data_IF_280900581491
#
_entry.id   IF_280900581491
#
_cell.length_a   1.000
_cell.length_b   1.000
_cell.length_c   1.000
_cell.angle_alpha   90.00
_cell.angle_beta   90.00
_cell.angle_gamma   90.00
#
_symmetry.space_group_name_H-M   'P 1'
#
loop_
_entity.id
_entity.type
_entity.pdbx_description
1 polymer ?
#
# COMPACT_ATOMS: atom_id res chain seq x y z
N UNK A 1 10.19 -5.79 -10.31
CA UNK A 1 8.92 -4.98 -9.72
C UNK A 1 8.21 -5.22 -8.31
N UNK A 2 8.63 -4.27 -7.75
CA UNK A 2 8.06 -4.44 -6.45
C UNK A 2 6.83 -5.57 -6.18
N UNK A 3 7.20 -6.22 -4.76
CA UNK A 3 6.03 -7.13 -4.11
C UNK A 3 5.63 -7.19 -3.06
N UNK A 4 4.07 -6.98 -2.97
CA UNK A 4 3.85 -6.87 -1.88
C UNK A 4 2.87 -7.82 -0.73
N UNK A 5 3.19 -8.97 -0.20
CA UNK A 5 2.52 -9.66 0.75
C UNK A 5 2.00 -9.27 2.38
N UNK A 6 0.84 -10.08 1.83
CA UNK A 6 0.23 -10.00 3.21
C UNK A 6 0.10 -11.05 3.37
N UNK A 7 0.51 -11.67 4.74
CA UNK A 7 -0.06 -13.09 5.67
C UNK A 7 -1.00 -12.96 6.23
N UNK A 8 -1.64 -13.75 6.07
CA UNK A 8 -3.32 -13.95 6.62
C UNK A 8 -3.80 -12.99 6.76
N UNK A 9 -4.44 -12.09 5.67
CA UNK A 9 -5.07 -10.81 5.97
C UNK A 9 -6.34 -10.79 6.53
N UNK A 10 -7.15 -10.20 7.90
CA UNK A 10 -8.29 -10.35 8.09
C UNK A 10 -9.54 -9.72 7.90
N UNK A 11 -9.38 -8.49 7.31
CA UNK A 11 -10.07 -7.51 6.86
C UNK A 11 -10.11 -7.40 5.43
N UNK A 12 -11.44 -8.04 4.10
CA UNK A 12 -11.51 -6.90 3.22
C UNK A 12 -11.60 -5.94 2.64
N UNK A 13 -11.66 -4.87 3.22
CA UNK A 13 -11.22 -3.71 2.85
C UNK A 13 -10.09 -3.36 3.08
N UNK A 14 -8.70 -3.74 3.82
CA UNK A 14 -7.49 -3.24 3.89
C UNK A 14 -6.85 -3.89 2.55
N UNK A 15 -7.09 -5.24 2.31
CA UNK A 15 -7.01 -5.42 1.10
C UNK A 15 -6.99 -4.98 0.05
N UNK A 16 -8.90 -5.04 -0.08
CA UNK A 16 -9.12 -3.94 -0.98
C UNK A 16 -8.32 -2.26 -1.72
N UNK A 17 -7.97 -1.65 -0.60
CA UNK A 17 -7.34 -0.56 -0.62
C UNK A 17 -5.84 -0.89 -0.94
N UNK A 18 -5.12 -1.80 -0.11
CA UNK A 18 -3.98 -2.28 -1.23
C UNK A 18 -3.54 -2.78 -2.48
N UNK A 19 -4.73 -3.72 -2.66
CA UNK A 19 -5.03 -3.30 -4.36
C UNK A 19 -5.29 -2.18 -4.84
N UNK A 20 -5.63 -1.46 -4.58
CA UNK A 20 -5.87 -0.61 -5.56
C UNK A 20 -4.32 0.26 -5.10
N UNK A 21 -3.55 0.32 -4.17
CA UNK A 21 -2.17 1.07 -4.09
C UNK A 21 -1.18 0.11 -5.11
N UNK A 22 -1.30 -1.38 -4.97
CA UNK A 22 -0.32 -2.03 -5.46
C UNK A 22 -0.77 -1.46 -7.42
N UNK A 23 -2.16 -1.10 -7.77
CA UNK A 23 -2.23 -1.51 -8.98
C UNK A 23 -1.70 0.46 -9.86
N UNK A 24 -1.91 1.01 -8.90
CA UNK A 24 -1.15 2.36 -8.76
C UNK A 24 0.46 2.49 -8.88
N UNK A 25 1.13 1.83 -8.18
CA UNK A 25 2.61 1.36 -8.45
C UNK A 25 2.84 0.73 -8.82
N UNK A 26 1.70 -0.09 -9.54
CA UNK A 26 2.71 -1.53 -10.67
C UNK A 26 3.42 -2.11 -9.63
N UNK A 27 2.82 -2.72 -8.29
CA UNK A 27 3.37 -3.28 -7.67
C UNK A 27 2.81 -4.77 -7.82
N UNK A 28 3.31 -5.85 -7.27
CA UNK A 28 2.19 -7.41 -7.27
C UNK A 28 1.88 -7.84 -5.99
N UNK A 29 0.95 -7.84 -6.00
CA UNK A 29 0.20 -8.37 -4.84
C UNK A 29 0.41 -9.72 -4.40
N UNK A 30 1.00 -10.38 -3.25
CA UNK A 30 0.79 -11.76 -2.76
C UNK A 30 -0.26 -12.07 -1.63
N UNK A 31 -0.69 -12.72 -1.51
CA UNK A 31 -2.25 -13.39 -0.60
C UNK A 31 -1.40 -14.81 0.01
N UNK A 32 -1.44 -14.85 1.38
CA UNK A 32 -1.02 -16.01 2.18
C UNK A 32 -1.97 -16.16 3.09
N UNK A 33 -2.59 -17.45 2.63
CA UNK A 33 -3.95 -18.28 3.29
C UNK A 33 -3.47 -18.31 4.88
N UNK A 34 -4.45 -18.68 5.98
CA UNK A 34 -5.36 -18.56 6.15
C UNK A 34 -5.99 -16.97 5.57
N UNK A 35 -7.34 -16.60 5.23
CA UNK A 35 -7.67 -15.01 4.95
C UNK A 35 -8.73 -15.17 5.69
N UNK A 36 -9.11 -14.18 6.47
CA UNK A 36 -10.22 -14.11 6.94
C UNK A 36 -11.64 -13.52 6.47
N UNK A 37 -11.37 -13.81 5.38
CA UNK A 37 -12.72 -13.73 3.92
C UNK A 37 -12.07 -14.74 2.83
N UNK A 38 -13.52 -14.57 1.91
CA UNK A 38 -13.22 -15.11 0.35
C UNK A 38 -13.20 -14.17 -0.32
N UNK A 39 -12.09 -14.25 -1.19
CA UNK A 39 -12.13 -13.51 -2.39
C UNK A 39 -13.28 -13.91 -4.02
N UNK A 40 -14.35 -13.14 -3.51
CA UNK A 40 -15.25 -13.21 -5.03
C UNK A 40 -15.32 -12.54 -5.81
N UNK A 41 -15.07 -12.77 -6.96
CA UNK A 41 -15.39 -11.79 -7.86
C UNK A 41 -16.89 -10.96 -8.29
N UNK A 42 -17.84 -11.67 -7.85
CA UNK A 42 -19.11 -10.89 -7.62
C UNK A 42 -19.28 -9.93 -6.56
N UNK A 43 -18.59 -9.96 -5.20
CA UNK A 43 -18.40 -9.29 -4.25
C UNK A 43 -17.31 -8.42 -4.85
N UNK A 44 -15.78 -8.10 -4.99
CA UNK A 44 -15.36 -7.00 -5.60
C UNK A 44 -15.63 -5.80 -6.88
N UNK A 45 -16.86 -6.61 -8.02
CA UNK A 45 -17.38 -5.97 -8.57
C UNK A 45 -18.72 -5.73 -8.28
N UNK A 46 -19.34 -5.84 -7.23
CA UNK A 46 -20.20 -4.89 -6.45
C UNK A 46 -20.02 -3.87 -5.43
N UNK A 47 -18.40 -4.16 -4.99
CA UNK A 47 -17.81 -3.06 -4.33
C UNK A 47 -17.12 -2.09 -5.27
N UNK A 48 -17.26 -2.28 -6.28
CA UNK A 48 -17.21 -1.00 -7.28
C UNK A 48 -15.40 -1.15 -7.52
N UNK A 49 -14.65 -2.01 -6.92
CA UNK A 49 -13.53 -2.00 -7.32
C UNK A 49 -12.68 -2.02 -8.72
N UNK A 50 -13.19 -1.36 -9.67
CA UNK A 50 -12.98 -1.16 -10.93
C UNK A 50 -11.03 -0.93 -11.41
N UNK A 51 -10.96 -1.30 -10.35
CA UNK A 51 -9.22 -1.38 -10.99
C UNK A 51 -8.24 -3.38 -10.35
N UNK A 52 -9.59 -3.73 -10.07
CA UNK A 52 -9.31 -5.70 -9.29
C UNK A 52 -9.12 -6.05 -11.09
N UNK A 53 -9.73 -6.01 -11.84
CA UNK A 53 -9.08 -6.49 -12.96
C UNK A 53 -7.87 -6.06 -13.73
N UNK A 54 -7.27 -5.47 -13.01
CA UNK A 54 -5.75 -4.71 -13.54
C UNK A 54 -4.62 -5.27 -12.28
N UNK A 55 -5.08 -5.70 -11.42
CA UNK A 55 -4.76 -6.29 -10.28
C UNK A 55 -3.84 -7.55 -10.23
N UNK A 56 -2.45 -7.70 -10.52
CA UNK A 56 -1.53 -8.71 -10.34
C UNK A 56 -1.56 -9.14 -8.90
N UNK A 57 -2.44 -10.78 -8.78
CA UNK A 57 -2.08 -10.85 -7.78
C UNK A 57 -2.16 -12.86 -7.42
N UNK A 58 -1.37 -12.96 -6.86
CA UNK A 58 -1.24 -14.65 -6.64
C UNK A 58 -1.63 -14.82 -4.86
N UNK A 59 -2.33 -16.15 -4.83
CA UNK A 59 -2.86 -16.73 -3.72
C UNK A 59 -2.15 -17.69 -3.59
N UNK A 60 -1.10 -18.25 -2.20
CA UNK A 60 -0.84 -19.32 -1.51
C UNK A 60 -1.70 -19.86 -0.05
N UNK A 61 -1.30 -21.16 -0.12
CA UNK A 61 -2.07 -21.81 0.83
C UNK A 61 -1.62 -21.68 2.04
N UNK A 62 -0.59 -21.81 2.01
CA UNK A 62 0.57 -20.82 3.32
C UNK A 62 1.55 -19.93 2.93
N UNK A 63 2.25 -19.98 4.24
CA UNK A 63 3.63 -19.19 4.48
C UNK A 63 4.23 -20.33 3.77
N UNK A 64 4.98 -21.45 3.91
CA UNK A 64 5.64 -22.22 3.38
C UNK A 64 5.71 -22.41 1.83
N UNK A 65 4.44 -22.56 1.05
CA UNK A 65 3.80 -22.50 0.05
C UNK A 65 4.16 -21.10 -0.82
N UNK A 66 4.19 -20.03 0.10
CA UNK A 66 4.89 -19.09 -0.84
C UNK A 66 6.42 -19.14 -1.01
N UNK A 67 7.10 -19.39 0.06
CA UNK A 67 8.15 -19.56 0.23
C UNK A 67 9.15 -20.59 -0.88
N UNK A 68 8.32 -21.90 -1.08
CA UNK A 68 8.79 -22.63 -2.11
C UNK A 68 8.59 -22.16 -3.68
N UNK A 69 7.36 -21.37 -3.50
CA UNK A 69 6.91 -20.68 -5.15
C UNK A 69 7.54 -19.74 -5.47
N UNK A 70 8.73 -18.85 -4.38
CA UNK A 70 9.22 -17.54 -4.70
C UNK A 70 10.93 -18.04 -4.07
N UNK A 71 11.43 -19.14 -4.82
CA UNK A 71 12.38 -19.21 -4.12
C UNK A 71 13.49 -17.93 -4.32
N UNK A 72 14.57 -17.69 -3.11
CA UNK A 72 15.70 -16.54 -3.06
C UNK A 72 15.15 -15.41 -2.98
N UNK A 73 13.48 -15.24 -2.94
CA UNK A 73 13.04 -13.95 -2.44
C UNK A 73 13.89 -13.30 -1.35
N UNK A 74 14.14 -11.87 -1.56
CA UNK A 74 14.39 -10.96 -0.25
C UNK A 74 13.43 -10.22 0.34
N UNK A 75 12.75 -10.63 1.08
CA UNK A 75 11.43 -10.15 2.42
C UNK A 75 11.77 -9.28 3.07
N UNK A 76 11.41 -8.15 3.25
CA UNK A 76 11.20 -7.06 4.18
C UNK A 76 10.18 -7.16 4.94
N UNK A 77 10.33 -7.62 6.52
CA UNK A 77 9.22 -7.61 7.49
C UNK A 77 8.56 -6.50 7.83
N UNK A 78 7.51 -5.97 7.49
CA UNK A 78 6.94 -4.78 8.53
C UNK A 78 6.19 -5.19 9.80
N UNK A 79 7.73 -4.49 10.82
CA UNK A 79 6.14 -4.94 12.16
C UNK A 79 6.82 -3.67 13.37
N UNK A 80 6.24 -3.55 14.02
CA UNK A 80 6.86 -2.54 14.99
C UNK A 80 7.67 -2.70 15.81
N UNK A 81 7.82 -4.13 16.15
CA UNK A 81 8.83 -4.80 16.92
C UNK A 81 10.27 -4.51 16.24
N UNK A 82 10.79 -4.20 15.31
CA UNK A 82 12.04 -4.17 14.59
C UNK A 82 12.88 -2.96 14.71
N UNK A 83 14.36 -3.17 14.61
CA UNK A 83 15.15 -2.28 15.40
C UNK A 83 15.41 -1.30 14.21
N UNK A 84 15.01 -1.57 12.78
CA UNK A 84 15.47 -0.77 11.41
C UNK A 84 14.63 0.15 11.07
N UNK A 85 14.10 1.08 10.94
CA UNK A 85 13.22 2.16 10.42
C UNK A 85 13.12 1.65 8.63
N UNK A 86 12.43 1.74 8.02
CA UNK A 86 11.53 1.18 7.11
C UNK A 86 12.52 2.44 6.00
N UNK A 87 13.11 3.48 6.01
CA UNK A 87 14.03 4.62 5.79
C UNK A 87 15.30 4.14 5.40
N UNK A 88 15.86 3.26 6.62
CA UNK A 88 17.31 3.18 6.76
C UNK A 88 17.94 2.19 5.99
N UNK A 89 16.71 1.31 5.60
CA UNK A 89 16.99 -0.11 4.87
C UNK A 89 16.87 0.59 3.11
N UNK A 90 17.68 -0.13 2.36
CA UNK A 90 17.46 -0.42 0.83
C UNK A 90 17.03 -1.17 0.25
N UNK A 91 16.09 -1.03 0.31
CA UNK A 91 15.17 -1.60 -0.83
C UNK A 91 15.65 -1.71 -2.15
N UNK A 92 15.94 -3.36 -2.61
CA UNK A 92 16.71 -4.08 -3.66
C UNK A 92 15.27 -3.98 -4.70
N UNK A 93 15.82 -4.08 -6.11
CA UNK A 93 15.00 -4.52 -7.03
C UNK A 93 14.03 -6.02 -6.73
N UNK A 94 13.12 -5.94 -7.50
CA UNK A 94 12.19 -7.36 -7.60
C UNK A 94 11.89 -7.65 -5.82
N UNK A 95 12.27 -6.76 -4.29
CA UNK A 95 12.30 -7.64 -3.05
C UNK A 95 10.83 -7.69 -2.99
N UNK A 96 10.46 -7.99 -1.96
CA UNK A 96 9.38 -8.49 -1.30
C UNK A 96 8.84 -7.48 -0.02
N UNK A 97 8.03 -7.51 0.56
CA UNK A 97 7.76 -6.16 1.39
C UNK A 97 6.46 -6.88 2.25
N UNK A 98 6.55 -7.55 3.57
CA UNK A 98 5.50 -8.53 3.99
C UNK A 98 5.40 -7.71 5.34
N UNK A 99 3.68 -7.85 5.36
CA UNK A 99 3.08 -7.41 6.68
C UNK A 99 1.89 -8.60 6.98
N UNK A 100 2.10 -8.68 7.67
CA UNK A 100 1.48 -9.35 8.92
C UNK A 100 -0.32 -8.76 9.08
N UNK A 101 -0.81 -10.12 9.58
CA UNK A 101 -2.25 -9.79 9.67
C UNK A 101 -2.85 -8.95 11.11
N UNK A 102 -3.92 -7.94 11.06
CA UNK A 102 -4.48 -6.75 11.37
C UNK A 102 -4.31 -6.55 13.27
N UNK A 103 -4.43 -8.25 13.50
CA UNK A 103 -5.07 -8.29 15.07
C UNK A 103 -3.72 -8.80 15.72
N UNK A 104 -2.65 -9.38 15.11
CA UNK A 104 -1.41 -10.21 15.86
C UNK A 104 -0.05 -9.85 14.90
N UNK A 105 -0.22 -9.31 13.73
CA UNK A 105 1.10 -9.03 12.95
C UNK A 105 1.74 -10.29 12.54
N UNK A 106 3.06 -9.62 12.13
CA UNK A 106 4.06 -11.32 11.39
C UNK A 106 3.92 -12.09 12.86
N UNK A 107 4.19 -13.35 12.98
CA UNK A 107 4.33 -14.51 14.07
C UNK A 107 5.67 -14.05 13.89
N UNK A 108 6.37 -14.44 15.51
CA UNK A 108 7.39 -14.17 16.14
C UNK A 108 8.53 -15.37 15.82
N UNK A 109 8.16 -16.58 15.63
CA UNK A 109 9.07 -17.25 14.72
C UNK A 109 9.90 -17.04 13.85
N UNK A 110 8.79 -16.01 12.90
CA UNK A 110 9.50 -15.84 11.70
C UNK A 110 10.20 -14.60 11.14
N UNK A 111 9.95 -13.68 12.74
CA UNK A 111 10.69 -12.06 12.32
C UNK A 111 11.98 -12.26 13.48
N UNK A 112 12.08 -13.73 14.32
CA UNK A 112 13.09 -13.71 14.66
C UNK A 112 14.21 -14.57 14.02
N UNK A 113 13.65 -15.04 12.81
CA UNK A 113 14.49 -16.12 12.04
C UNK A 113 15.34 -14.77 10.78
N UNK A 114 14.46 -13.88 10.52
CA UNK A 114 14.66 -12.62 9.59
C UNK A 114 14.70 -11.42 10.15
N UNK A 115 15.80 -11.50 11.24
CA UNK A 115 15.77 -10.21 12.14
C UNK A 115 16.31 -9.39 11.63
N UNK A 116 17.32 -9.23 10.32
CA UNK A 116 18.19 -8.51 10.07
C UNK A 116 17.54 -7.65 8.86
N UNK A 117 16.30 -8.07 8.52
CA UNK A 117 15.02 -7.59 7.27
C UNK A 117 14.22 -7.15 7.83
N UNK A 118 13.96 -7.23 9.28
CA UNK A 118 13.03 -6.47 9.64
C UNK A 118 12.89 -4.99 9.68
N UNK A 119 11.61 -4.27 9.55
CA UNK A 119 11.84 -3.07 9.33
C UNK A 119 10.16 -1.96 9.86
N UNK A 120 10.61 -1.16 10.45
CA UNK A 120 9.03 -0.94 10.88
C UNK A 120 8.86 1.06 10.82
N UNK A 121 7.96 1.48 10.54
CA UNK A 121 7.25 2.75 10.75
C UNK A 121 7.56 3.12 11.99
N UNK A 122 8.36 4.65 12.56
CA UNK A 122 8.12 5.45 13.38
C UNK A 122 6.96 5.88 13.79
N UNK A 123 6.27 5.57 14.84
CA UNK A 123 5.73 6.32 15.91
C UNK A 123 5.82 7.35 17.03
N UNK A 124 4.96 8.58 17.10
CA UNK A 124 5.69 9.35 17.75
C UNK A 124 4.42 9.18 18.89
N UNK A 125 3.90 8.39 19.36
CA UNK A 125 2.40 8.63 20.22
C UNK A 125 1.63 7.05 20.92
N UNK A 126 0.91 7.08 21.84
CA UNK A 126 0.88 6.17 22.26
C UNK A 126 -0.31 4.57 21.56
N UNK A 127 -0.31 5.09 20.10
CA UNK A 127 -0.94 4.21 19.20
C UNK A 127 -0.20 3.52 18.39
N UNK A 128 -0.25 2.17 19.00
CA UNK A 128 0.25 1.07 18.52
C UNK A 128 0.53 0.47 17.07
N UNK A 129 -0.39 0.79 16.11
CA UNK A 129 0.12 0.54 14.71
C UNK A 129 -0.30 1.67 14.36
N UNK A 130 -0.21 1.63 12.82
CA UNK A 130 -1.43 2.59 11.73
C UNK A 130 -1.94 0.82 10.95
N UNK A 131 -3.32 1.83 10.86
CA UNK A 131 -4.36 1.12 9.49
C UNK A 131 -3.18 0.35 8.60
N UNK A 132 -3.51 -0.63 8.27
CA UNK A 132 -2.36 -2.11 7.05
C UNK A 132 -2.43 -1.12 5.97
N UNK A 133 -3.28 -1.03 5.25
CA UNK A 133 -3.28 0.19 4.11
C UNK A 133 -2.13 1.15 3.95
N UNK A 134 -2.43 1.76 5.35
CA UNK A 134 -1.33 3.02 5.19
C UNK A 134 0.19 2.54 5.56
N UNK A 135 0.02 1.62 6.25
CA UNK A 135 1.69 1.19 6.57
C UNK A 135 2.31 0.70 5.26
N UNK A 136 1.58 0.03 4.23
CA UNK A 136 1.62 -0.35 2.82
C UNK A 136 2.31 0.67 2.02
N UNK A 137 1.08 1.29 1.98
CA UNK A 137 1.06 2.46 0.82
C UNK A 137 2.53 3.47 1.30
N UNK A 138 2.88 3.49 2.51
CA UNK A 138 4.49 4.37 3.50
C UNK A 138 5.54 3.44 3.20
N UNK A 139 5.80 2.17 3.30
CA UNK A 139 6.70 1.37 3.20
C UNK A 139 7.09 1.63 0.95
N UNK A 140 5.44 1.20 0.54
CA UNK A 140 5.75 0.67 -1.13
C UNK A 140 6.37 1.95 -1.63
N UNK A 141 5.47 3.33 -1.41
CA UNK A 141 6.64 4.25 -1.81
C UNK A 141 7.42 4.63 -1.07
N UNK A 142 7.98 4.51 -0.35
CA UNK A 142 9.39 4.67 -0.20
C UNK A 142 11.00 3.61 -0.87
N UNK A 143 10.13 2.62 -0.96
CA UNK A 143 10.87 1.63 -1.97
C UNK A 143 10.88 2.01 -3.08
N UNK A 144 9.55 2.64 -4.20
CA UNK A 144 9.51 3.89 -5.29
C UNK A 144 10.33 4.61 -5.43
N UNK A 145 10.21 5.34 -3.90
CA UNK A 145 11.63 6.71 -4.01
C UNK A 145 12.76 6.22 -4.70
N UNK A 146 13.16 5.22 -3.97
CA UNK A 146 14.64 4.81 -3.63
C UNK A 146 15.16 4.48 -5.05
N UNK A 147 13.79 3.49 -5.81
CA UNK A 147 14.46 3.37 -6.99
C UNK A 147 13.94 4.26 -8.09
N UNK A 148 13.66 5.41 -7.90
CA UNK A 148 13.23 6.50 -8.67
C UNK A 148 11.94 6.76 -9.29
N UNK A 149 11.35 5.84 -9.16
CA UNK A 149 9.51 5.64 -9.39
C UNK A 149 9.69 5.32 -11.11
N UNK A 150 10.33 3.75 -11.47
CA UNK A 150 10.69 3.42 -12.74
C UNK A 150 9.93 3.58 -13.61
N UNK A 151 8.21 3.04 -13.41
CA UNK A 151 7.14 3.35 -13.79
C UNK A 151 6.03 4.57 -13.43
N UNK A 152 6.98 5.25 -12.86
CA UNK A 152 6.15 6.31 -13.11
C UNK A 152 5.49 7.18 -14.43
N UNK A 153 4.32 7.55 -14.65
CA UNK A 153 3.88 8.53 -16.17
C UNK A 153 4.39 9.93 -15.72
N UNK A 154 5.72 9.55 -15.78
CA UNK A 154 6.31 10.95 -15.59
C UNK A 154 5.58 12.27 -16.46
N UNK A 155 4.41 11.91 -17.44
CA UNK A 155 4.04 12.95 -18.30
C UNK A 155 2.76 13.19 -17.57
N UNK A 156 2.54 13.47 -16.08
CA UNK A 156 1.63 14.91 -16.13
C UNK A 156 0.98 15.68 -17.06
N UNK A 157 1.98 15.63 -18.75
CA UNK A 157 1.69 16.60 -19.48
C UNK A 157 0.51 17.12 -19.81
N UNK A 158 -0.49 16.23 -19.95
CA UNK A 158 -1.59 15.97 -20.91
C UNK A 158 -2.79 16.14 -20.33
N UNK A 159 -3.14 16.06 -19.15
CA UNK A 159 -4.15 17.37 -18.61
C UNK A 159 -3.47 18.62 -18.49
N UNK A 160 -3.66 19.75 -19.73
CA UNK A 160 -3.37 20.80 -19.72
C UNK A 160 -4.24 21.35 -18.30
N UNK A 161 -3.66 21.76 -17.28
CA UNK A 161 -4.11 22.59 -16.01
C UNK A 161 -3.70 23.85 -16.95
N UNK A 162 -4.73 24.00 -17.33
CA UNK A 162 -4.11 25.58 -17.63
C UNK A 162 -4.43 26.68 -16.73
N UNK A 163 -3.13 27.10 -16.01
CA UNK A 163 -3.14 28.30 -14.85
C UNK A 163 -4.26 29.13 -15.61
N UNK A 164 -4.45 29.49 -16.57
CA UNK A 164 -5.53 30.65 -17.19
C UNK A 164 -7.19 30.54 -16.99
N UNK A 165 -7.45 29.97 -16.10
CA UNK A 165 -8.43 29.79 -15.76
C UNK A 165 -8.72 30.53 -14.28
N UNK A 166 -7.33 30.93 -13.73
CA UNK A 166 -7.80 31.49 -12.41
C UNK A 166 -7.81 33.08 -12.36
N UNK A 167 -7.23 33.41 -13.28
CA UNK A 167 -7.19 34.64 -13.73
C UNK A 167 -8.47 35.43 -13.72
N UNK A 168 -9.65 34.63 -13.91
CA UNK A 168 -11.43 35.08 -14.34
C UNK A 168 -12.11 35.33 -12.99
N UNK A 169 -11.63 35.14 -11.26
CA UNK A 169 -12.59 35.60 -10.86
C UNK A 169 -12.25 36.70 -10.06
N UNK A 170 -12.92 37.77 -11.02
CA UNK A 170 -13.14 39.39 -10.88
C UNK A 170 -13.67 39.40 -9.41
N UNK A 171 -13.54 40.49 -8.45
CA UNK A 171 -13.51 40.96 -7.71
C UNK A 171 -14.95 40.18 -6.59
N UNK A 172 -14.78 39.57 -5.61
CA UNK A 172 -16.23 39.12 -5.01
C UNK A 172 -15.72 39.56 -3.46
N UNK A 173 -16.18 40.34 -3.09
CA UNK A 173 -16.33 40.76 -1.49
C UNK A 173 -17.10 39.89 -1.00
N UNK A 174 -17.51 38.76 -0.25
CA UNK A 174 -18.63 38.68 0.31
C UNK A 174 -18.36 36.65 0.46
N UNK A 175 -18.20 36.43 1.63
CA UNK A 175 -18.37 34.75 2.22
C UNK A 175 -17.42 34.12 2.28
N UNK A 176 -16.43 33.92 2.88
CA UNK A 176 -15.11 33.28 3.46
C UNK A 176 -16.12 31.67 3.46
N UNK A 177 -17.25 31.69 3.93
CA UNK A 177 -17.63 29.99 4.20
C UNK A 177 -17.99 29.53 3.28
N UNK A 178 -18.63 29.87 2.27
CA UNK A 178 -18.69 29.14 0.56
C UNK A 178 -17.45 28.84 0.06
N UNK A 179 -16.46 29.08 0.28
CA UNK A 179 -15.15 28.52 -0.28
C UNK A 179 -14.71 27.39 0.31
N UNK A 180 -14.73 26.94 1.39
CA UNK A 180 -14.73 25.86 2.44
C UNK A 180 -14.83 24.78 1.84
N UNK A 181 -16.48 25.22 1.88
CA UNK A 181 -17.17 23.48 0.81
C UNK A 181 -17.13 23.39 -0.12
N UNK A 182 -16.02 23.78 -1.47
CA UNK A 182 -16.26 23.73 -2.30
C UNK A 182 -14.73 22.85 -2.44
N UNK A 183 -13.85 22.79 -1.45
CA UNK A 183 -12.72 22.07 -1.34
C UNK A 183 -12.88 21.07 -0.73
N UNK A 184 -13.59 20.50 0.05
CA UNK A 184 -14.30 19.13 0.81
C UNK A 184 -14.63 18.44 -0.51
N UNK A 185 -15.31 18.47 -1.45
CA UNK A 185 -15.91 17.66 -3.11
C UNK A 185 -14.37 17.37 -3.43
N UNK A 186 -13.29 17.53 -3.42
CA UNK A 186 -12.59 17.28 -4.21
C UNK A 186 -11.84 15.64 -3.63
N UNK A 187 -12.12 15.83 -2.72
CA UNK A 187 -11.34 14.01 -1.86
C UNK A 187 -12.74 13.23 -1.65
N UNK A 188 -13.47 13.16 -2.71
CA UNK A 188 -14.06 11.65 -2.57
C UNK A 188 -13.01 10.61 -3.61
N UNK A 189 -12.64 10.29 -2.80
CA UNK A 189 -12.23 8.73 -3.06
C UNK A 189 -13.03 7.98 -2.03
#
# INVERSE_FOLDING_TARGET
MLNIVLLEPEIPANTGNIGRTCVAAGAKLHLIEPMGFQINEKQVKRAGLDYWDKLDYTIYDSYPDFLEKNPGAKIYMATTKAKHIYSDVSFEEDCYIMFGKESAGIPEEILVENEETTIRIPMYGEIRSLNLGNSVAIVLYEALRQQGFPKSQSDGASSSFSLARWHGIGNCKGNFLKKVLFFCNFFKC
#
